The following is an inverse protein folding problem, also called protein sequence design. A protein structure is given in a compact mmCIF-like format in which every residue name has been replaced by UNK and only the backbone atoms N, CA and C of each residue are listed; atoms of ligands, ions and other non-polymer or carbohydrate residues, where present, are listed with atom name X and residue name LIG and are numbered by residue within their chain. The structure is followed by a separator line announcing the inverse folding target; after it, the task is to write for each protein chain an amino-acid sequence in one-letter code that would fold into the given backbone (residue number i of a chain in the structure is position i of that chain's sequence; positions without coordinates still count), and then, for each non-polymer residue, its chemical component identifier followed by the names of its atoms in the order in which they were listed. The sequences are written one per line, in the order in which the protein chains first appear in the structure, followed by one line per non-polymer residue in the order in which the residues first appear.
data_IF_989409936912
#
_entry.id   IF_989409936912
#
_cell.length_a   1.000
_cell.length_b   1.000
_cell.length_c   1.000
_cell.angle_alpha   90.00
_cell.angle_beta   90.00
_cell.angle_gamma   90.00
#
_symmetry.space_group_name_H-M   'P 1'
#
loop_
_entity.id
_entity.type
_entity.pdbx_description
1 polymer ?
#
# COMPACT_ATOMS: atom_id res chain seq x y z
N UNK A 1 -4.24 15.88 16.04
CA UNK A 1 -3.94 14.72 15.29
C UNK A 1 -5.66 15.12 14.47
N UNK A 2 -5.61 15.41 13.36
CA UNK A 2 -7.04 15.41 12.48
C UNK A 2 -7.68 16.88 13.12
N UNK A 3 -7.56 18.33 13.21
CA UNK A 3 -8.12 19.38 13.74
C UNK A 3 -9.09 20.02 12.31
N UNK A 4 -9.04 19.75 11.43
CA UNK A 4 -9.96 20.46 10.81
C UNK A 4 -11.59 19.62 10.68
N UNK A 5 -11.75 19.04 11.73
CA UNK A 5 -13.52 18.44 11.40
C UNK A 5 -13.69 17.78 10.36
N UNK A 6 -12.93 16.96 9.40
CA UNK A 6 -13.59 16.75 7.86
C UNK A 6 -14.31 15.17 8.26
N UNK A 7 -15.45 15.04 7.75
CA UNK A 7 -15.75 13.88 7.41
C UNK A 7 -15.54 12.90 6.45
N UNK A 8 -15.73 11.33 6.81
CA UNK A 8 -14.97 10.17 6.16
C UNK A 8 -16.23 9.91 5.30
N UNK A 9 -16.43 9.78 3.63
CA UNK A 9 -16.76 9.54 2.97
C UNK A 9 -16.30 8.04 2.23
N UNK A 10 -16.99 7.58 1.64
CA UNK A 10 -16.81 6.51 0.56
C UNK A 10 -17.60 6.41 -0.83
N UNK A 11 -16.36 6.69 -1.74
CA UNK A 11 -16.68 6.43 -3.36
C UNK A 11 -16.32 4.73 -3.79
N UNK A 12 -16.57 5.16 -5.48
CA UNK A 12 -16.26 4.14 -5.81
C UNK A 12 -15.53 4.89 -6.95
N UNK A 13 -14.20 4.26 -7.11
CA UNK A 13 -12.56 5.15 -8.01
C UNK A 13 -12.40 4.17 -9.37
N UNK A 14 -11.90 4.40 -10.38
CA UNK A 14 -11.43 3.32 -11.59
C UNK A 14 -10.11 3.31 -10.80
N UNK A 15 -8.70 2.11 -11.10
CA UNK A 15 -7.67 1.82 -10.91
C UNK A 15 -7.01 2.91 -11.11
N UNK A 16 -7.14 3.21 -12.68
CA UNK A 16 -6.41 4.49 -12.91
C UNK A 16 -6.22 5.80 -12.28
N UNK A 17 -7.77 6.21 -11.82
CA UNK A 17 -7.59 7.17 -10.56
C UNK A 17 -6.63 6.97 -9.60
N UNK A 18 -6.82 5.79 -8.70
CA UNK A 18 -5.88 5.78 -7.52
C UNK A 18 -4.35 5.06 -8.24
N UNK A 19 -4.18 5.37 -8.92
CA UNK A 19 -2.59 5.29 -9.76
C UNK A 19 -1.81 6.55 -9.86
N UNK A 20 -3.19 7.19 -10.35
CA UNK A 20 -3.00 8.92 -10.45
C UNK A 20 -2.77 9.60 -8.96
N UNK A 21 -3.50 9.10 -8.24
CA UNK A 21 -3.68 9.76 -6.80
C UNK A 21 -2.22 9.52 -6.34
N UNK A 22 -1.55 8.03 -6.10
CA UNK A 22 -0.16 7.78 -5.65
C UNK A 22 0.74 8.47 -6.13
N UNK A 23 0.80 8.19 -7.43
CA UNK A 23 1.70 9.18 -8.25
C UNK A 23 1.99 10.91 -8.24
N UNK A 24 0.92 11.06 -7.70
CA UNK A 24 0.69 13.31 -7.25
C UNK A 24 0.91 13.02 -6.19
N UNK A 25 0.70 11.76 -5.29
CA UNK A 25 1.01 12.12 -3.80
C UNK A 25 2.40 11.81 -3.28
N UNK A 26 3.23 11.22 -4.51
CA UNK A 26 4.79 10.76 -3.98
C UNK A 26 5.47 11.66 -5.04
N UNK A 27 4.85 12.86 -5.82
CA UNK A 27 5.57 14.00 -6.58
C UNK A 27 6.50 14.34 -6.06
N UNK A 28 6.90 14.95 -4.66
CA UNK A 28 7.44 15.86 -4.13
C UNK A 28 8.58 15.10 -3.36
N UNK A 29 8.67 13.64 -3.37
CA UNK A 29 9.50 12.93 -2.64
C UNK A 29 11.29 12.74 -3.62
N UNK A 30 12.65 13.35 -3.12
CA UNK A 30 12.26 13.21 -1.50
C UNK A 30 11.83 14.25 -0.81
N UNK A 31 11.36 15.39 -1.45
CA UNK A 31 10.95 16.46 -0.32
C UNK A 31 9.63 15.89 0.44
N UNK A 32 9.12 17.14 1.55
CA UNK A 32 7.87 16.50 1.93
C UNK A 32 6.94 17.04 1.35
N UNK A 33 5.89 16.86 1.67
CA UNK A 33 4.08 17.02 1.04
C UNK A 33 3.16 16.41 2.07
N UNK A 34 2.19 17.69 2.56
CA UNK A 34 1.32 17.81 3.49
C UNK A 34 0.30 16.30 3.00
N UNK A 35 0.07 16.74 1.43
CA UNK A 35 -0.53 15.69 0.87
C UNK A 35 -0.60 14.47 0.48
N UNK A 36 0.80 13.72 0.79
CA UNK A 36 1.53 12.55 0.51
C UNK A 36 0.59 11.70 0.97
N UNK A 37 -0.12 10.86 0.65
CA UNK A 37 -1.00 9.76 0.77
C UNK A 37 -0.25 8.44 1.54
N UNK A 38 -0.99 8.15 2.87
CA UNK A 38 -0.94 7.16 3.80
C UNK A 38 -1.87 6.16 3.42
N UNK A 39 -1.66 5.07 3.12
CA UNK A 39 -2.46 3.96 2.17
C UNK A 39 -2.79 2.90 3.45
N UNK A 40 -4.22 2.13 2.98
CA UNK A 40 -4.57 0.64 4.11
C UNK A 40 -5.21 0.22 2.63
N UNK A 41 -4.86 -0.62 2.98
CA UNK A 41 -5.68 -2.19 2.24
C UNK A 41 -4.90 -1.97 0.65
N UNK A 42 -3.91 -1.64 0.57
CA UNK A 42 -3.10 -1.45 -0.60
C UNK A 42 -1.34 -1.58 -0.57
N UNK A 43 -0.70 -1.38 -1.08
CA UNK A 43 0.83 -1.64 -1.17
C UNK A 43 1.74 -0.71 -2.50
N UNK A 44 2.43 -0.14 -2.17
CA UNK A 44 3.03 0.57 -3.63
C UNK A 44 4.64 0.41 -3.57
N UNK A 45 5.50 0.60 -4.59
CA UNK A 45 6.66 0.86 -4.81
C UNK A 45 6.85 2.28 -5.11
N UNK A 46 7.55 3.29 -4.40
CA UNK A 46 7.89 4.71 -5.55
C UNK A 46 9.41 4.08 -5.59
N UNK A 47 9.93 4.54 -6.90
CA UNK A 47 11.13 4.63 -7.50
C UNK A 47 11.32 6.16 -7.75
N UNK A 48 12.53 6.21 -6.25
CA UNK A 48 12.92 7.49 -6.22
C UNK A 48 14.09 8.00 -7.32
N UNK A 49 14.16 6.96 -8.25
CA UNK A 49 15.12 7.69 -9.24
C UNK A 49 14.36 8.18 -10.57
N UNK A 50 13.53 7.73 -10.19
CA UNK A 50 12.18 8.22 -11.64
C UNK A 50 11.92 9.88 -11.25
N UNK A 51 12.19 10.78 -11.84
CA UNK A 51 12.07 12.07 -11.68
C UNK A 51 10.19 12.22 -12.03
N UNK A 52 9.35 13.06 -11.37
CA UNK A 52 8.23 13.19 -11.32
C UNK A 52 7.98 13.72 -12.44
N UNK A 53 6.71 12.86 -12.88
CA UNK A 53 5.93 13.56 -14.33
C UNK A 53 4.47 13.94 -14.25
N UNK A 54 4.29 14.39 -13.55
CA UNK A 54 3.13 15.08 -12.92
C UNK A 54 2.96 16.52 -13.36
N UNK A 55 1.60 16.24 -14.28
CA UNK A 55 1.71 17.93 -14.85
C UNK A 55 0.25 18.28 -13.90
N UNK A 56 0.46 19.55 -13.64
CA UNK A 56 -0.34 20.31 -12.73
C UNK A 56 -0.61 21.94 -13.43
N UNK A 57 -2.35 22.00 -12.95
CA UNK A 57 -2.85 23.53 -13.89
C UNK A 57 -2.19 24.69 -12.68
N UNK A 58 -2.64 25.62 -13.16
CA UNK A 58 -2.37 27.17 -12.30
C UNK A 58 -2.88 27.51 -11.17
N UNK A 59 -3.78 26.16 -10.67
CA UNK A 59 -4.37 26.36 -9.00
C UNK A 59 -3.31 24.93 -8.70
N UNK A 60 -2.31 24.08 -9.43
CA UNK A 60 -1.66 23.29 -8.21
C UNK A 60 -2.76 22.03 -8.48
N UNK A 61 -3.65 21.90 -8.94
CA UNK A 61 -4.59 20.62 -9.25
C UNK A 61 -3.82 19.63 -10.62
N UNK A 62 -3.95 18.41 -10.10
CA UNK A 62 -3.89 17.55 -11.12
C UNK A 62 -4.32 17.56 -12.74
N UNK A 63 -3.47 17.40 -13.76
CA UNK A 63 -4.01 17.40 -14.95
C UNK A 63 -3.95 15.75 -15.39
N UNK A 64 -2.48 15.32 -15.46
CA UNK A 64 -2.25 14.08 -15.99
C UNK A 64 -0.52 13.83 -15.77
N UNK A 65 -0.61 12.76 -16.07
CA UNK A 65 1.32 12.26 -16.03
C UNK A 65 1.48 12.10 -17.38
N UNK A 66 2.93 12.63 -17.66
CA UNK A 66 3.60 12.93 -18.64
C UNK A 66 4.83 12.55 -18.82
N UNK A 67 4.59 10.73 -18.77
CA UNK A 67 6.26 10.35 -18.85
C UNK A 67 5.97 9.59 -18.06
N UNK A 68 6.86 8.69 -17.23
CA UNK A 68 7.06 7.79 -16.69
C UNK A 68 6.17 7.96 -15.38
N UNK A 69 5.43 7.11 -15.18
CA UNK A 69 4.83 6.95 -13.43
C UNK A 69 6.74 6.48 -12.63
N UNK A 70 6.52 7.01 -11.40
CA UNK A 70 7.86 6.64 -10.54
C UNK A 70 6.75 5.58 -9.13
N UNK A 71 5.33 5.54 -9.34
CA UNK A 71 4.83 4.64 -8.69
C UNK A 71 4.67 3.38 -9.54
N UNK A 72 4.92 2.70 -8.51
CA UNK A 72 4.58 0.39 -9.08
C UNK A 72 4.77 -0.24 -8.57
N UNK A 73 4.47 -1.96 -8.62
CA UNK A 73 4.09 -2.62 -7.77
C UNK A 73 2.71 -2.35 -6.75
N UNK A 74 1.87 -1.90 -7.61
CA UNK A 74 0.56 -1.27 -6.80
C UNK A 74 -0.36 -2.47 -6.55
N UNK A 75 -0.56 -2.75 -5.48
CA UNK A 75 -1.21 -4.01 -5.03
C UNK A 75 -2.62 -3.96 -3.74
N UNK A 76 -3.69 -4.04 -4.69
CA UNK A 76 -5.08 -3.75 -3.74
C UNK A 76 -5.67 -4.98 -3.17
N UNK A 77 -5.79 -5.35 -1.83
CA UNK A 77 -5.95 -6.74 -1.05
C UNK A 77 -5.00 -7.50 -1.68
N UNK A 78 -4.23 -7.52 -2.10
CA UNK A 78 -2.68 -8.63 -1.99
C UNK A 78 -3.20 -9.09 -3.92
N UNK A 79 -3.74 -8.36 -4.39
CA UNK A 79 -3.95 -8.59 -6.20
C UNK A 79 -3.01 -7.32 -6.70
N UNK A 80 -2.74 -7.22 -7.86
CA UNK A 80 -2.05 -6.24 -8.57
C UNK A 80 -3.20 -5.14 -8.86
N UNK A 81 -3.16 -4.31 -9.31
CA UNK A 81 -4.35 -2.85 -9.58
C UNK A 81 -4.40 -3.22 -10.93
N UNK A 82 -5.68 -3.65 -11.09
CA UNK A 82 -5.99 -3.34 -12.69
C UNK A 82 -6.87 -2.01 -12.67
N UNK A 83 -5.96 -1.24 -13.49
CA UNK A 83 -6.48 0.17 -14.31
C UNK A 83 -7.74 0.34 -14.36
N UNK A 84 -8.65 -0.28 -15.19
CA UNK A 84 -9.53 -0.61 -15.72
C UNK A 84 -10.44 -1.06 -14.73
N UNK A 85 -10.61 -1.29 -13.87
CA UNK A 85 -11.76 -1.84 -12.64
C UNK A 85 -11.65 -1.04 -11.64
N UNK A 86 -12.91 -1.00 -11.37
CA UNK A 86 -13.27 0.40 -10.25
C UNK A 86 -13.06 -0.57 -8.42
N UNK A 87 -12.88 0.42 -7.66
CA UNK A 87 -12.37 -0.11 -6.08
C UNK A 87 -13.70 0.47 -5.48
N UNK A 88 -13.50 0.43 -4.18
CA UNK A 88 -14.26 1.34 -3.57
C UNK A 88 -12.99 2.00 -2.61
N UNK A 89 -12.81 3.16 -2.43
CA UNK A 89 -12.06 3.83 -1.65
C UNK A 89 -12.94 4.88 -0.35
N UNK A 90 -11.98 5.04 0.82
CA UNK A 90 -12.57 5.14 1.75
C UNK A 90 -11.43 6.62 2.05
N UNK A 91 -11.85 7.93 2.67
CA UNK A 91 -11.03 9.05 2.57
C UNK A 91 -11.84 9.91 3.88
N UNK A 92 -11.34 11.10 3.90
CA UNK A 92 -12.30 12.48 4.08
C UNK A 92 -12.62 12.86 2.89
N UNK A 93 -13.64 13.93 3.41
CA UNK A 93 -14.83 14.50 2.21
C UNK A 93 -13.76 15.70 1.40
N UNK A 94 -12.61 16.17 1.70
CA UNK A 94 -12.18 17.07 1.54
C UNK A 94 -11.25 16.56 0.69
N UNK A 95 -10.59 15.72 0.28
CA UNK A 95 -10.31 14.88 -0.50
C UNK A 95 -10.85 14.16 -1.88
N UNK A 96 -11.94 13.63 -1.41
CA UNK A 96 -12.47 12.62 -2.29
C UNK A 96 -13.60 13.67 -2.75
N UNK A 97 -14.67 14.43 -2.19
CA UNK A 97 -15.95 15.05 -2.71
C UNK A 97 -15.00 16.55 -3.45
N UNK A 98 -14.23 17.18 -2.77
CA UNK A 98 -13.57 18.80 -3.20
C UNK A 98 -12.26 18.36 -4.14
N UNK A 99 -11.23 17.31 -3.93
CA UNK A 99 -10.40 17.08 -4.96
C UNK A 99 -8.93 17.79 -4.23
N UNK A 100 -9.21 18.14 -2.80
CA UNK A 100 -8.40 18.51 -2.40
C UNK A 100 -7.18 18.62 -2.72
N UNK A 101 -5.63 18.96 -1.76
CA UNK A 101 -4.41 19.03 -2.13
C UNK A 101 -4.30 19.03 -3.41
N UNK A 102 -4.74 19.52 -4.64
CA UNK A 102 -4.72 19.14 -5.99
C UNK A 102 -5.15 17.53 -6.19
N UNK A 103 -5.99 16.96 -5.82
CA UNK A 103 -6.50 15.45 -6.42
C UNK A 103 -7.90 15.39 -6.93
N UNK A 104 -7.38 16.32 -8.22
CA UNK A 104 -9.01 16.45 -8.90
C UNK A 104 -8.97 15.29 -9.65
N UNK A 105 -7.98 14.10 -9.67
CA UNK A 105 -8.94 12.86 -10.45
C UNK A 105 -10.24 12.56 -9.58
N UNK A 106 -10.12 13.02 -7.93
CA UNK A 106 -11.45 12.79 -7.16
C UNK A 106 -12.59 13.76 -7.21
N UNK A 107 -13.46 14.47 -6.71
CA UNK A 107 -14.05 15.17 -6.40
C UNK A 107 -15.25 14.73 -6.99
N UNK A 108 -16.93 15.30 -6.63
CA UNK A 108 -17.85 14.17 -6.78
C UNK A 108 -18.16 14.60 -8.23
N UNK A 109 -17.48 15.55 -9.17
CA UNK A 109 -17.88 14.93 -10.55
C UNK A 109 -17.30 14.08 -11.40
N UNK A 110 -16.26 13.65 -10.81
CA UNK A 110 -15.23 12.21 -11.50
C UNK A 110 -15.25 11.16 -10.77
N UNK A 111 -15.69 11.13 -9.30
CA UNK A 111 -16.21 9.73 -8.75
C UNK A 111 -17.54 9.44 -8.21
N UNK A 112 -18.08 8.34 -8.34
CA UNK A 112 -19.48 7.87 -7.69
C UNK A 112 -19.32 8.24 -6.17
N UNK A 113 -20.16 8.80 -5.39
CA UNK A 113 -20.16 8.55 -3.99
C UNK A 113 -20.61 7.46 -3.61
N UNK A 114 -20.75 6.71 -2.71
CA UNK A 114 -21.76 5.40 -2.23
C UNK A 114 -22.03 5.66 -0.64
N UNK A 115 -20.91 6.87 0.08
CA UNK A 115 -21.82 7.11 1.45
C UNK A 115 -21.04 8.15 1.71
N UNK A 116 -21.89 9.10 2.24
CA UNK A 116 -21.33 10.67 2.48
C UNK A 116 -21.28 10.93 4.35
N UNK A 117 -20.66 12.19 4.77
CA UNK A 117 -20.65 11.90 6.28
C UNK A 117 -20.74 10.65 7.21
N UNK A 118 -20.03 9.78 7.18
CA UNK A 118 -19.97 8.34 7.84
C UNK A 118 -19.68 8.72 9.06
N UNK A 119 -18.43 9.31 9.52
CA UNK A 119 -18.11 9.93 10.53
C UNK A 119 -16.83 10.94 10.63
N UNK A 120 -16.62 11.70 11.81
CA UNK A 120 -15.89 12.37 11.82
C UNK A 120 -14.00 11.76 11.55
N UNK A 121 -13.59 12.62 11.09
CA UNK A 121 -12.15 11.65 10.51
C UNK A 121 -11.11 11.19 11.83
N UNK A 122 -11.70 11.95 12.81
CA UNK A 122 -10.78 11.93 14.52
C UNK A 122 -11.53 10.56 15.68
N UNK A 123 -12.71 10.69 15.30
CA UNK A 123 -13.52 9.74 16.12
C UNK A 123 -13.16 8.04 14.73
N UNK A 124 -12.98 8.31 13.45
CA UNK A 124 -12.69 7.03 13.26
C UNK A 124 -11.27 6.32 13.84
N UNK A 125 -10.00 7.11 13.93
CA UNK A 125 -9.07 6.67 14.47
C UNK A 125 -9.57 6.51 15.80
N UNK A 126 -10.20 7.34 17.19
CA UNK A 126 -10.66 6.61 18.15
C UNK A 126 -11.17 4.84 18.30
N UNK A 127 -12.03 5.61 17.24
CA UNK A 127 -13.09 4.20 17.28
C UNK A 127 -11.73 3.19 16.61
N UNK A 128 -11.21 3.12 16.16
CA UNK A 128 -10.10 2.17 15.36
C UNK A 128 -9.30 1.49 16.86
N UNK A 129 -8.30 2.58 17.77
CA UNK A 129 -7.76 2.52 18.86
C UNK A 129 -8.49 1.68 19.99
N UNK A 130 -9.42 2.56 20.46
CA UNK A 130 -10.07 1.52 21.24
C UNK A 130 -11.00 0.26 21.04
N UNK A 131 -11.31 -0.08 19.88
CA UNK A 131 -11.99 -1.28 19.39
C UNK A 131 -10.94 -2.28 18.81
N UNK A 132 -10.23 -2.14 18.00
CA UNK A 132 -9.32 -2.59 17.32
C UNK A 132 -8.13 -2.70 18.28
N UNK A 133 -7.43 -1.87 18.92
CA UNK A 133 -6.46 -1.92 19.29
C UNK A 133 -6.12 -1.99 21.01
N UNK A 134 -7.89 -1.97 21.36
CA UNK A 134 -7.80 -2.68 22.75
C UNK A 134 -7.26 -1.21 24.07
N UNK A 135 -7.17 -0.22 22.79
CA UNK A 135 -6.95 1.53 23.47
C UNK A 135 -5.76 2.03 23.25
N UNK A 136 -4.93 1.18 23.20
CA UNK A 136 -3.37 1.12 22.89
C UNK A 136 -2.85 1.24 21.69
N UNK A 137 -2.20 1.87 21.57
CA UNK A 137 -1.16 1.84 19.94
C UNK A 137 0.29 1.30 20.64
N UNK A 138 0.21 0.28 19.81
CA UNK A 138 1.25 -0.86 20.54
C UNK A 138 2.61 -0.75 19.82
N UNK A 139 3.56 -1.89 19.99
CA UNK A 139 5.10 -1.73 18.98
C UNK A 139 4.80 -2.49 18.00
N UNK A 140 3.82 -2.83 17.43
CA UNK A 140 3.19 -2.80 16.07
C UNK A 140 3.05 -1.99 14.89
N UNK A 141 3.34 -0.58 15.46
CA UNK A 141 3.26 0.42 15.03
C UNK A 141 4.72 1.26 15.46
N UNK A 142 5.25 0.64 16.15
CA UNK A 142 7.04 1.27 16.38
C UNK A 142 8.24 1.89 15.23
N UNK A 143 7.40 1.34 14.16
CA UNK A 143 8.07 0.84 12.70
C UNK A 143 7.13 1.05 11.35
N UNK A 144 7.56 1.12 10.59
CA UNK A 144 6.84 1.35 8.98
C UNK A 144 6.17 -0.24 8.69
N UNK A 145 4.84 -0.15 8.38
CA UNK A 145 4.01 -1.46 8.24
C UNK A 145 4.34 -1.92 6.88
N UNK A 146 5.59 -1.31 6.00
CA UNK A 146 6.23 -2.24 4.50
C UNK A 146 4.65 -1.80 3.28
N UNK A 147 3.97 -0.66 3.90
CA UNK A 147 3.02 -0.18 2.57
C UNK A 147 3.37 0.44 1.46
N UNK A 148 4.30 1.25 1.72
CA UNK A 148 4.98 1.86 1.08
C UNK A 148 6.33 1.66 0.76
N UNK A 149 6.88 1.36 -0.01
CA UNK A 149 8.55 0.98 -0.42
C UNK A 149 9.40 1.85 -1.37
N UNK A 150 10.40 2.32 -0.98
CA UNK A 150 10.81 3.60 -1.52
C UNK A 150 12.36 2.34 -2.40
N UNK A 151 12.64 2.52 -3.78
CA UNK A 151 13.57 2.12 -4.41
C UNK A 151 14.49 3.21 -5.12
N UNK A 152 15.72 2.78 -5.18
CA UNK A 152 16.63 3.78 -5.30
C UNK A 152 17.84 2.97 -6.22
N UNK A 153 18.20 3.09 -7.22
CA UNK A 153 19.03 2.64 -7.51
C UNK A 153 20.85 2.09 -6.72
N UNK A 154 20.82 3.01 -5.74
CA UNK A 154 21.43 2.06 -4.34
C UNK A 154 20.97 0.95 -3.85
N UNK A 155 19.62 0.77 -4.15
CA UNK A 155 19.00 0.20 -3.42
C UNK A 155 19.30 -1.72 -3.96
N UNK A 156 19.19 -1.59 -5.13
CA UNK A 156 19.38 -2.59 -6.48
C UNK A 156 20.86 -3.25 -6.25
N UNK A 157 21.47 -2.60 -5.57
CA UNK A 157 23.09 -3.38 -5.05
C UNK A 157 22.38 -4.77 -3.50
N UNK A 158 22.26 -5.79 -4.30
CA UNK A 158 22.58 -6.62 -3.19
C UNK A 158 23.26 -6.39 -2.23
N UNK A 159 22.99 -6.01 -1.02
CA UNK A 159 23.69 -5.57 0.24
C UNK A 159 22.79 -6.67 1.48
N UNK A 160 23.25 -8.49 1.05
CA UNK A 160 23.07 -9.09 2.10
C UNK A 160 23.27 -10.64 1.70
N UNK A 161 24.00 -11.08 3.14
CA UNK A 161 24.54 -12.54 3.26
C UNK A 161 23.21 -13.38 3.31
N UNK A 162 22.01 -12.54 3.50
CA UNK A 162 20.85 -13.52 3.64
C UNK A 162 20.46 -13.64 2.02
N UNK A 163 20.67 -12.37 0.91
CA UNK A 163 20.21 -12.94 -0.60
C UNK A 163 20.84 -13.90 -1.12
N UNK A 164 22.32 -13.84 -0.65
CA UNK A 164 23.09 -15.15 -1.15
C UNK A 164 22.67 -16.78 -0.84
N UNK A 165 21.63 -16.73 -0.24
CA UNK A 165 21.13 -17.54 0.33
C UNK A 165 19.70 -18.33 -0.38
N UNK A 166 19.34 -17.38 -1.08
CA UNK A 166 18.02 -17.48 -1.89
C UNK A 166 18.29 -17.58 -3.32
N UNK A 167 19.11 -16.70 -3.95
CA UNK A 167 19.54 -16.51 -4.94
C UNK A 167 20.21 -17.81 -6.07
N UNK A 168 20.77 -18.56 -5.20
CA UNK A 168 21.88 -19.87 -5.72
C UNK A 168 20.45 -21.03 -5.35
N UNK A 169 19.50 -20.76 -5.37
CA UNK A 169 18.72 -22.27 -5.03
C UNK A 169 17.71 -22.14 -6.45
N UNK A 170 17.79 -23.09 -6.86
CA UNK A 170 17.13 -23.71 -7.97
C UNK A 170 16.42 -24.99 -6.93
N UNK A 171 15.36 -23.98 -6.00
CA UNK A 171 15.38 -24.95 -4.89
C UNK A 171 14.12 -25.73 -4.78
N UNK A 172 13.74 -26.91 -4.95
CA UNK A 172 12.36 -27.73 -4.84
C UNK A 172 12.16 -27.14 -3.26
N UNK A 173 11.53 -26.51 -2.99
CA UNK A 173 11.10 -26.06 -1.88
C UNK A 173 10.51 -27.79 -1.18
N UNK A 174 11.20 -28.24 -0.23
CA UNK A 174 10.93 -29.07 0.36
C UNK A 174 9.83 -28.45 2.15
N UNK A 175 9.03 -29.69 2.29
CA UNK A 175 8.01 -29.28 3.30
C UNK A 175 8.86 -29.12 4.52
N UNK A 176 8.64 -28.46 5.62
CA UNK A 176 9.37 -28.12 6.52
C UNK A 176 10.31 -27.34 7.07
N UNK A 177 10.93 -26.79 5.60
CA UNK A 177 11.37 -25.23 5.33
C UNK A 177 10.91 -24.35 6.06
N UNK A 178 11.80 -23.22 6.74
CA UNK A 178 10.86 -22.11 7.28
C UNK A 178 11.14 -20.46 6.85
N UNK A 179 10.72 -19.44 6.65
CA UNK A 179 11.02 -18.46 5.96
C UNK A 179 10.66 -17.39 7.51
N UNK A 180 11.82 -16.53 7.88
CA UNK A 180 11.54 -15.43 8.55
C UNK A 180 11.24 -14.38 7.91
N UNK A 181 10.24 -13.84 8.07
CA UNK A 181 9.74 -12.49 7.97
C UNK A 181 10.46 -11.33 8.01
N UNK A 182 10.52 -10.18 6.84
CA UNK A 182 11.33 -9.22 7.02
C UNK A 182 10.26 -7.98 6.53
N UNK A 183 10.77 -7.15 6.73
CA UNK A 183 10.75 -5.49 6.33
C UNK A 183 10.23 -5.46 5.01
N UNK A 184 8.89 -5.57 4.38
CA UNK A 184 8.31 -5.23 3.53
C UNK A 184 8.01 -6.12 2.98
N UNK A 185 7.94 -7.56 3.37
CA UNK A 185 7.35 -8.70 3.12
C UNK A 185 5.94 -8.71 3.73
N UNK A 186 4.83 -9.14 2.38
CA UNK A 186 3.18 -9.81 2.50
C UNK A 186 3.60 -11.53 2.20
N UNK A 187 2.57 -11.96 2.41
CA UNK A 187 2.38 -13.41 2.35
C UNK A 187 2.19 -13.66 0.08
N UNK A 188 1.83 -13.12 -0.49
CA UNK A 188 1.61 -12.90 -1.56
C UNK A 188 3.57 -12.75 -2.17
N UNK A 189 4.64 -12.26 -1.78
CA UNK A 189 5.52 -11.33 -2.10
C UNK A 189 6.47 -13.15 -1.55
N UNK A 190 6.18 -13.43 -0.60
CA UNK A 190 6.62 -14.23 -0.10
C UNK A 190 6.74 -15.97 -0.45
N UNK A 191 5.29 -16.05 -1.04
CA UNK A 191 4.82 -16.98 -1.99
C UNK A 191 5.34 -16.60 -3.32
N UNK A 192 5.59 -15.88 -3.94
CA UNK A 192 6.48 -15.27 -5.11
C UNK A 192 7.81 -15.72 -5.40
N UNK A 193 8.67 -15.92 -3.79
CA UNK A 193 9.99 -15.64 -3.69
C UNK A 193 9.95 -17.32 -3.44
N UNK A 194 9.21 -18.01 -2.92
CA UNK A 194 9.29 -19.40 -2.66
C UNK A 194 8.79 -20.53 -3.47
N UNK A 195 7.89 -20.15 -4.14
CA UNK A 195 7.42 -20.83 -5.74
C UNK A 195 7.33 -20.44 -6.99
N UNK A 196 7.69 -19.59 -6.87
CA UNK A 196 7.93 -18.90 -8.28
C UNK A 196 6.39 -18.08 -8.52
N UNK A 197 5.49 -18.33 -7.65
CA UNK A 197 3.83 -17.43 -8.33
C UNK A 197 3.07 -16.99 -6.59
N UNK A 198 3.03 -16.18 -7.02
CA UNK A 198 2.10 -15.24 -4.95
C UNK A 198 0.97 -16.08 -5.15
N UNK A 199 0.59 -16.47 -6.10
CA UNK A 199 -1.11 -17.14 -5.99
C UNK A 199 -0.91 -18.14 -5.14
N UNK A 200 0.14 -18.77 -4.49
CA UNK A 200 0.54 -19.89 -3.71
C UNK A 200 0.31 -19.04 -1.95
N UNK A 201 0.05 -17.61 -2.14
CA UNK A 201 -0.12 -17.59 -0.44
C UNK A 201 -1.17 -17.90 0.32
N UNK A 202 -2.24 -18.16 -0.28
CA UNK A 202 -3.47 -18.85 0.64
C UNK A 202 -2.75 -20.37 0.96
N UNK A 203 -2.20 -21.12 0.42
CA UNK A 203 -1.47 -22.32 0.89
C UNK A 203 -0.44 -22.01 2.24
N UNK A 204 0.21 -20.72 1.85
CA UNK A 204 1.16 -20.48 2.84
C UNK A 204 0.35 -19.83 4.05
N UNK A 205 -0.66 -19.15 4.23
CA UNK A 205 -1.48 -18.93 5.03
C UNK A 205 -2.12 -20.16 5.73
N UNK A 206 -2.54 -20.77 5.32
CA UNK A 206 -2.78 -22.31 5.97
C UNK A 206 -2.27 -22.89 6.76
N UNK A 207 -0.92 -23.01 6.14
CA UNK A 207 0.32 -24.18 6.99
C UNK A 207 0.53 -23.24 7.75
N UNK A 208 0.37 -21.78 8.30
CA UNK A 208 0.97 -21.38 9.56
C UNK A 208 -0.35 -20.86 10.25
N UNK A 209 -1.57 -20.93 10.21
CA UNK A 209 -3.19 -20.96 10.61
C UNK A 209 -3.21 -19.78 10.65
N UNK A 210 -3.05 -18.58 9.50
CA UNK A 210 -3.02 -17.16 9.29
C UNK A 210 -4.77 -16.99 9.45
N UNK A 211 -5.86 -16.49 9.87
CA UNK A 211 -6.60 -15.93 9.51
C UNK A 211 -6.76 -14.78 8.65
N UNK A 212 -7.46 -14.41 7.69
CA UNK A 212 -8.16 -13.15 7.04
C UNK A 212 -7.92 -12.02 8.62
N UNK A 213 -7.32 -10.86 8.11
CA UNK A 213 -6.70 -10.67 6.62
C UNK A 213 -5.32 -10.83 6.60
N UNK A 214 -4.89 -12.06 6.81
CA UNK A 214 -3.31 -12.82 6.83
C UNK A 214 -2.37 -11.73 7.84
N UNK A 215 -2.59 -11.30 8.44
CA UNK A 215 -0.89 -10.21 8.89
C UNK A 215 0.27 -10.90 9.12
N UNK A 216 1.20 -11.00 9.13
CA UNK A 216 2.43 -11.18 9.93
C UNK A 216 3.46 -10.15 9.83
N UNK A 217 4.21 -10.53 10.78
CA UNK A 217 5.00 -9.44 11.39
C UNK A 217 6.59 -9.68 11.43
N UNK A 218 6.75 -8.67 10.71
CA UNK A 218 8.64 -8.70 11.03
C UNK A 218 9.34 -9.82 12.11
N UNK A 219 10.32 -10.53 11.98
CA UNK A 219 10.83 -11.98 12.36
C UNK A 219 9.69 -12.93 12.89
N UNK A 220 8.17 -13.40 12.48
CA UNK A 220 7.93 -14.61 12.25
C UNK A 220 8.76 -15.19 11.52
N UNK A 221 8.46 -16.00 12.27
CA UNK A 221 9.05 -17.47 11.32
C UNK A 221 7.57 -17.96 10.99
N UNK A 222 7.98 -18.43 9.79
CA UNK A 222 6.18 -19.33 8.72
C UNK A 222 7.29 -20.37 8.34
N UNK A 223 6.47 -21.51 8.46
CA UNK A 223 6.46 -22.86 7.68
C UNK A 223 5.88 -22.80 6.35
N UNK A 224 7.01 -23.68 5.43
CA UNK A 224 7.13 -23.24 3.99
C UNK A 224 6.38 -24.49 3.83
N UNK A 225 5.40 -24.96 3.49
CA UNK A 225 4.32 -25.93 2.76
C UNK A 225 5.36 -26.07 1.59
N UNK A 226 5.21 -27.38 0.93
CA UNK A 226 5.97 -28.29 -0.14
C UNK A 226 4.81 -27.35 -1.71
N UNK A 227 5.45 -26.81 -2.87
CA UNK A 227 4.78 -26.32 -3.64
C UNK A 227 3.40 -27.47 -3.87
#
# INVERSE_FOLDING_TARGET
VHPFGNEDCLVEVTGQQIKDALELGSAAYPGESGGFLQVSGLTYTINADIPSSVVKNDKSEFVKVDGAYRVSDIMVGGQPLDVSKTYTLASHNYMLKQGGDGYAMFGTKNVKLLKDGVMIDNQVLINYIVNNLGGVVGEQYAAPQGRITIKTAASDVPTNESEKVIAGRNTTVTEGDTYTVVAGDCLWNIAYKLYGTGTLYTKLAEANKLADPYIIYIGQILTVPAK
#
